data_IF_138471736699
#
_entry.id   IF_138471736699
#
_cell.length_a   1.000
_cell.length_b   1.000
_cell.length_c   1.000
_cell.angle_alpha   90.00
_cell.angle_beta   90.00
_cell.angle_gamma   90.00
#
_symmetry.space_group_name_H-M   'P 1'
#
loop_
_entity.id
_entity.type
_entity.pdbx_description
1 polymer ?
#
# COMPACT_ATOMS: atom_id res chain seq x y z
N UNK A 1 -18.86 4.61 9.29
CA UNK A 1 -17.88 5.13 9.93
C UNK A 1 -16.93 6.18 9.35
N UNK A 2 -16.73 6.93 9.37
CA UNK A 2 -15.96 8.14 8.83
C UNK A 2 -13.98 7.94 8.47
N UNK A 3 -14.06 8.64 7.78
CA UNK A 3 -12.45 8.77 7.10
C UNK A 3 -11.76 8.82 8.60
N UNK A 4 -10.25 8.87 8.75
CA UNK A 4 -9.96 9.20 9.70
C UNK A 4 -8.82 10.44 8.65
N UNK A 5 -9.17 11.81 9.84
CA UNK A 5 -8.53 12.94 9.26
C UNK A 5 -6.69 12.90 9.06
N UNK A 6 -6.61 13.72 8.43
CA UNK A 6 -5.01 13.68 8.25
C UNK A 6 -4.43 12.61 7.86
N UNK A 7 -5.14 11.22 7.88
CA UNK A 7 -4.40 9.55 8.20
C UNK A 7 -3.80 9.04 6.25
N UNK A 8 -2.62 9.04 5.82
CA UNK A 8 -2.30 8.66 5.15
C UNK A 8 -1.22 7.62 5.08
N UNK A 9 -2.00 6.51 4.22
CA UNK A 9 -1.85 4.90 4.41
C UNK A 9 -0.59 5.04 3.08
N UNK A 10 0.76 4.70 3.92
CA UNK A 10 1.73 3.99 2.58
C UNK A 10 1.91 2.57 2.56
N UNK A 11 2.07 2.33 1.33
CA UNK A 11 2.33 1.02 0.94
C UNK A 11 3.27 0.19 0.47
N UNK A 12 4.09 0.29 1.04
CA UNK A 12 5.62 -0.80 0.52
C UNK A 12 5.23 -1.90 -0.47
N UNK A 13 5.03 -1.67 -1.79
CA UNK A 13 5.04 -2.49 -2.72
C UNK A 13 6.17 -3.16 -3.54
N UNK A 14 6.87 -3.73 -2.66
CA UNK A 14 8.28 -4.39 -3.32
C UNK A 14 8.54 -6.12 -2.97
N UNK A 15 9.61 -6.56 -3.75
CA UNK A 15 9.78 -7.88 -3.37
C UNK A 15 10.13 -8.83 -4.21
N UNK A 16 10.98 -9.17 -4.80
CA UNK A 16 11.51 -10.36 -6.03
C UNK A 16 10.23 -11.10 -6.49
N UNK A 17 9.25 -11.56 -5.11
CA UNK A 17 8.34 -13.03 -5.84
C UNK A 17 9.15 -14.04 -5.86
N UNK A 18 10.29 -14.85 -5.14
CA UNK A 18 10.78 -15.99 -5.52
C UNK A 18 10.31 -16.86 -4.90
N UNK A 19 10.08 -16.21 -3.40
CA UNK A 19 9.10 -17.67 -2.26
C UNK A 19 8.12 -18.62 -3.24
N UNK A 20 7.38 -18.08 -3.50
CA UNK A 20 6.01 -18.82 -3.77
C UNK A 20 6.09 -19.11 -5.60
N UNK A 21 7.32 -19.34 -5.98
CA UNK A 21 7.26 -20.11 -7.20
C UNK A 21 6.60 -21.39 -7.08
N UNK A 22 6.18 -21.74 -8.40
CA UNK A 22 5.67 -21.03 -9.47
C UNK A 22 4.90 -20.53 -9.59
N UNK A 23 3.97 -20.24 -9.05
CA UNK A 23 3.17 -18.84 -8.35
C UNK A 23 3.60 -17.41 -9.19
N UNK A 24 4.59 -17.39 -7.93
CA UNK A 24 5.23 -15.86 -8.24
C UNK A 24 6.32 -15.80 -9.25
N UNK A 25 6.43 -14.48 -10.31
CA UNK A 25 7.41 -14.67 -11.14
C UNK A 25 8.03 -13.02 -10.82
N UNK A 26 9.20 -12.40 -11.39
CA UNK A 26 9.63 -11.84 -11.17
C UNK A 26 9.01 -10.42 -11.51
N UNK A 27 8.12 -10.57 -13.08
CA UNK A 27 7.21 -10.04 -13.43
C UNK A 27 6.20 -9.61 -12.92
N UNK A 28 5.82 -10.75 -11.90
CA UNK A 28 4.46 -10.37 -11.59
C UNK A 28 4.70 -11.18 -9.90
N UNK A 29 5.13 -10.90 -8.82
CA UNK A 29 5.32 -10.51 -7.16
C UNK A 29 4.11 -10.70 -6.59
N UNK A 30 4.28 -11.87 -5.55
CA UNK A 30 3.41 -12.13 -4.16
C UNK A 30 2.39 -10.71 -4.12
N UNK A 31 2.50 -9.74 -3.92
CA UNK A 31 1.29 -8.70 -4.04
C UNK A 31 0.45 -8.49 -5.25
N UNK A 32 0.68 -8.88 -6.31
CA UNK A 32 0.22 -8.65 -7.50
C UNK A 32 -0.62 -10.13 -7.71
N UNK A 33 -0.54 -11.38 -6.99
CA UNK A 33 -1.24 -12.54 -6.83
C UNK A 33 -3.07 -12.58 -6.09
N UNK A 34 -3.71 -12.98 -6.92
CA UNK A 34 -4.69 -13.64 -5.89
C UNK A 34 -5.15 -14.68 -5.47
N UNK A 35 -4.26 -14.46 -4.42
CA UNK A 35 -3.54 -15.73 -3.48
C UNK A 35 -5.21 -16.27 -2.38
N UNK A 36 -6.10 -15.77 -2.56
CA UNK A 36 -7.32 -15.56 -2.00
C UNK A 36 -8.72 -16.07 -2.69
N UNK A 37 -8.49 -16.13 -4.01
CA UNK A 37 -9.13 -15.80 -4.97
C UNK A 37 -9.87 -14.52 -5.05
N UNK A 38 -10.28 -14.24 -6.37
CA UNK A 38 -10.80 -12.66 -6.34
C UNK A 38 -9.86 -11.73 -6.72
N UNK A 39 -9.74 -11.00 -5.95
CA UNK A 39 -8.59 -9.89 -5.66
C UNK A 39 -7.14 -9.83 -5.57
N UNK A 40 -6.37 -9.43 -6.08
CA UNK A 40 -4.31 -9.36 -5.74
C UNK A 40 -4.42 -8.73 -4.08
N UNK A 41 -3.42 -9.01 -3.67
CA UNK A 41 -3.40 -9.06 -1.97
C UNK A 41 -3.27 -7.38 -1.61
N UNK A 42 -2.63 -6.66 -3.16
CA UNK A 42 -2.26 -5.42 -3.08
C UNK A 42 -3.56 -4.36 -3.34
N UNK A 43 -5.05 -5.36 -4.35
CA UNK A 43 -5.92 -4.64 -4.09
C UNK A 43 -7.07 -4.44 -2.87
N UNK A 44 -6.77 -6.34 -1.90
CA UNK A 44 -7.32 -6.16 -0.94
C UNK A 44 -7.11 -5.35 0.28
N UNK A 45 -5.66 -5.51 0.31
CA UNK A 45 -4.75 -3.92 1.08
C UNK A 45 -5.16 -2.83 0.44
N UNK A 46 -5.45 -1.95 -0.41
CA UNK A 46 -5.74 -1.07 -0.73
C UNK A 46 -7.77 -0.45 -0.27
N UNK A 47 -8.29 -1.33 -0.85
CA UNK A 47 -9.98 -2.12 -0.06
C UNK A 47 -10.12 -1.62 0.82
N UNK A 48 -8.82 -2.58 1.58
CA UNK A 48 -9.07 -2.62 3.57
C UNK A 48 -8.64 -1.18 3.94
N UNK A 49 -7.77 -0.14 3.37
CA UNK A 49 -7.46 0.82 3.71
C UNK A 49 -8.31 2.10 3.29
N UNK A 50 -9.45 1.70 2.06
CA UNK A 50 -10.08 2.76 1.65
C UNK A 50 -11.90 3.06 2.60
N UNK A 51 -11.29 2.42 3.36
CA UNK A 51 -12.66 2.19 4.69
C UNK A 51 -12.17 3.47 5.61
N UNK A 52 -10.76 3.88 5.82
CA UNK A 52 -10.17 4.80 6.70
C UNK A 52 -9.62 5.88 6.08
N UNK A 53 -8.59 6.12 4.41
CA UNK A 53 -8.71 7.26 4.26
C UNK A 53 -9.15 7.27 2.55
N UNK A 54 -9.44 8.34 1.81
CA UNK A 54 -9.52 8.55 0.29
C UNK A 54 -8.36 7.46 -0.77
N UNK A 55 -8.72 7.56 -1.89
CA UNK A 55 -7.41 6.86 -2.48
C UNK A 55 -6.66 7.96 -3.02
N UNK A 56 -7.04 9.62 -2.80
CA UNK A 56 -6.14 10.90 -2.85
C UNK A 56 -5.36 10.60 -1.76
N UNK A 57 -5.07 9.68 -0.42
CA UNK A 57 -4.64 9.78 0.61
C UNK A 57 -3.79 8.85 1.01
N UNK A 58 -4.01 7.48 -0.62
CA UNK A 58 -3.32 6.56 -0.13
C UNK A 58 -2.14 6.11 -0.91
N UNK A 59 -0.86 6.06 -0.61
CA UNK A 59 0.41 6.19 -1.07
C UNK A 59 1.35 4.87 -1.82
N UNK A 60 1.47 4.51 -2.37
CA UNK A 60 1.90 3.56 -3.13
C UNK A 60 3.44 3.30 -3.51
N UNK A 61 4.23 2.73 -3.18
CA UNK A 61 5.72 2.89 -3.06
C UNK A 61 6.55 1.58 -3.42
N UNK A 62 6.47 1.88 -5.25
CA UNK A 62 6.89 0.11 -6.08
C UNK A 62 8.39 0.44 -6.82
N UNK A 63 9.18 -0.77 -7.29
CA UNK A 63 10.10 -0.48 -7.92
C UNK A 63 9.40 -0.27 -9.57
N UNK A 64 10.67 0.35 -10.32
CA UNK A 64 9.94 0.42 -11.96
C UNK A 64 9.45 -0.66 -12.62
N UNK A 65 9.84 -1.42 -12.11
CA UNK A 65 9.25 -2.62 -13.06
C UNK A 65 8.21 -3.59 -13.07
N UNK A 66 7.83 -2.86 -11.44
CA UNK A 66 6.01 -3.49 -11.19
C UNK A 66 5.21 -1.94 -11.42
N UNK A 67 5.69 -0.49 -11.66
CA UNK A 67 5.05 0.36 -11.75
C UNK A 67 3.46 0.69 -12.64
N UNK A 68 3.76 -0.06 -13.54
CA UNK A 68 2.20 -0.08 -14.48
C UNK A 68 1.56 -1.02 -13.89
N UNK A 69 1.93 -2.31 -13.34
CA UNK A 69 1.03 -3.28 -13.04
C UNK A 69 0.48 -2.65 -11.58
N UNK A 70 0.79 -2.09 -10.93
CA UNK A 70 0.68 -1.91 -9.67
C UNK A 70 -0.52 -0.36 -10.00
N UNK A 71 -0.28 0.51 -11.21
CA UNK A 71 -1.27 1.30 -11.67
C UNK A 71 -2.46 0.82 -12.40
N UNK A 72 -2.37 -0.67 -12.93
CA UNK A 72 -3.29 -1.40 -13.56
C UNK A 72 -4.35 -1.69 -12.25
N UNK A 73 -3.99 -2.28 -11.63
CA UNK A 73 -4.65 -3.05 -10.33
C UNK A 73 -5.39 -2.30 -9.65
N UNK A 74 -4.78 -1.00 -9.53
CA UNK A 74 -5.34 0.49 -8.37
C UNK A 74 -5.95 1.38 -10.05
N UNK A 75 -6.89 1.57 -10.28
CA UNK A 75 -6.98 2.85 -11.09
C UNK A 75 -7.36 3.89 -10.99
N UNK A 76 -8.05 3.93 -9.63
CA UNK A 76 -8.63 5.03 -9.06
C UNK A 76 -7.69 5.88 -7.74
N UNK A 77 -6.43 5.39 -7.87
CA UNK A 77 -5.21 5.76 -7.72
C UNK A 77 -4.88 7.71 -8.20
N UNK A 78 -4.45 8.43 -7.93
CA UNK A 78 -4.02 9.41 -8.71
C UNK A 78 -2.50 8.94 -9.25
N UNK A 79 -1.85 9.33 -10.20
CA UNK A 79 -0.88 9.21 -10.36
C UNK A 79 0.37 9.96 -10.10
N UNK A 80 0.44 10.75 -9.20
CA UNK A 80 0.83 11.06 -8.26
C UNK A 80 1.17 10.61 -6.77
N UNK A 81 0.29 9.57 -6.43
CA UNK A 81 0.99 8.70 -5.19
C UNK A 81 1.09 6.87 -5.89
N UNK A 82 1.46 6.66 -7.25
CA UNK A 82 2.26 5.52 -7.29
C UNK A 82 3.75 6.42 -7.62
N UNK A 83 4.96 6.00 -6.24
CA UNK A 83 5.98 6.48 -6.15
C UNK A 83 6.66 5.40 -6.79
N UNK A 84 7.60 5.42 -7.72
CA UNK A 84 8.60 4.94 -8.66
C UNK A 84 9.64 4.89 -7.63
N UNK A 85 9.88 3.69 -6.60
CA UNK A 85 11.77 3.99 -6.33
C UNK A 85 12.54 3.54 -7.46
N UNK A 86 13.98 4.46 -7.52
CA UNK A 86 15.28 4.34 -8.31
C UNK A 86 15.48 2.74 -8.52
N UNK A 87 15.94 2.24 -7.08
CA UNK A 87 16.36 1.09 -6.44
C UNK A 87 15.76 0.44 -5.56
N UNK A 88 15.69 -0.72 -5.35
CA UNK A 88 15.07 -1.62 -4.21
C UNK A 88 15.93 -1.21 -2.96
N UNK A 89 15.98 -1.02 -2.03
CA UNK A 89 16.41 -0.15 -0.68
C UNK A 89 15.90 -0.36 -0.09
N UNK A 90 15.19 -1.97 0.44
CA UNK A 90 14.04 -2.33 1.52
C UNK A 90 12.95 -1.36 2.12
N UNK A 91 12.18 -1.33 3.16
CA UNK A 91 11.27 -0.90 3.62
C UNK A 91 10.99 0.09 4.23
N UNK A 92 12.21 0.65 4.81
CA UNK A 92 12.70 1.66 5.60
C UNK A 92 12.45 2.98 4.62
N UNK A 93 13.15 3.03 3.68
CA UNK A 93 13.38 4.23 2.42
C UNK A 93 12.28 4.43 1.75
N UNK A 94 11.88 3.20 1.55
CA UNK A 94 10.17 3.68 0.69
C UNK A 94 8.94 4.17 2.02
N UNK A 95 9.33 3.37 2.64
CA UNK A 95 8.14 4.33 3.73
C UNK A 95 8.53 5.67 3.96
N UNK A 96 9.49 5.92 4.52
CA UNK A 96 9.92 7.37 4.33
C UNK A 96 10.04 8.33 3.09
N UNK A 97 10.39 7.68 1.57
CA UNK A 97 9.83 8.15 0.55
C UNK A 97 8.13 8.81 0.62
N UNK A 98 7.31 7.88 0.80
CA UNK A 98 5.76 8.13 1.65
C UNK A 98 5.30 8.97 2.53
N UNK A 99 6.09 8.85 3.54
CA UNK A 99 5.99 10.05 5.01
C UNK A 99 5.94 11.35 4.04
N UNK A 100 7.43 11.45 3.31
CA UNK A 100 7.78 12.85 3.27
C UNK A 100 7.03 13.40 1.89
N UNK A 101 6.23 12.56 1.49
CA UNK A 101 5.30 12.96 0.37
C UNK A 101 3.72 13.54 1.14
N UNK A 102 3.72 12.55 2.09
CA UNK A 102 2.38 12.57 2.58
C UNK A 102 2.46 14.34 3.58
N UNK A 103 3.81 14.20 4.61
CA UNK A 103 4.28 15.83 5.10
C UNK A 103 3.89 16.96 4.03
N UNK A 104 4.24 16.69 2.82
CA UNK A 104 4.73 17.78 1.80
C UNK A 104 3.17 18.55 1.85
N UNK A 105 1.94 17.35 1.52
CA UNK A 105 0.98 17.55 1.01
C UNK A 105 -0.10 18.40 2.27
N UNK A 106 0.16 17.95 3.65
CA UNK A 106 -0.37 17.67 4.75
C UNK A 106 0.54 17.79 5.71
N UNK A 107 0.65 19.14 6.46
CA UNK A 107 1.61 19.10 7.90
C UNK A 107 1.03 18.74 8.89
N UNK A 108 -0.34 18.20 8.81
CA UNK A 108 -0.50 17.46 10.04
C UNK A 108 -0.41 15.72 10.13
N UNK A 109 -0.04 15.18 8.84
CA UNK A 109 -0.27 14.00 8.44
C UNK A 109 0.08 12.97 9.38
N UNK A 110 -0.20 12.32 9.34
CA UNK A 110 -0.44 10.50 10.47
C UNK A 110 -0.22 9.36 9.41
N UNK A 111 1.04 9.01 9.39
CA UNK A 111 1.45 8.02 8.00
C UNK A 111 1.37 6.52 8.69
N UNK A 112 0.20 5.84 8.02
CA UNK A 112 0.69 4.01 8.44
C UNK A 112 1.55 3.61 7.31
N UNK A 113 2.31 2.64 8.04
CA UNK A 113 2.89 1.61 6.78
C UNK A 113 1.93 0.78 6.88
N UNK A 114 2.00 -0.33 5.85
CA UNK A 114 1.03 -1.70 5.30
C UNK A 114 1.61 -2.21 4.24
N UNK A 115 2.49 -3.24 4.72
CA UNK A 115 2.57 -4.21 3.68
C UNK A 115 1.29 -4.67 2.29
N UNK A 116 2.15 -4.69 1.26
CA UNK A 116 0.77 -4.80 0.00
C UNK A 116 0.98 -6.57 -0.33
N UNK A 117 1.84 -7.03 0.75
CA UNK A 117 1.47 -8.74 0.75
C UNK A 117 0.80 -8.85 2.00
N UNK A 118 0.65 -8.69 3.09
CA UNK A 118 -0.38 -9.46 3.94
C UNK A 118 -1.74 -9.58 3.97
N UNK A 119 -2.11 -10.91 4.56
CA UNK A 119 -3.77 -11.31 4.13
C UNK A 119 -3.85 -10.86 5.79
N UNK A 120 -5.08 -10.28 5.61
CA UNK A 120 -5.84 -9.71 7.22
C UNK A 120 -6.91 -10.21 6.94
N UNK A 121 -7.56 -11.24 7.76
CA UNK A 121 -8.58 -11.78 7.32
C UNK A 121 -9.93 -11.01 8.68
N UNK A 122 -9.59 -10.62 9.40
CA UNK A 122 -10.41 -9.82 9.96
C UNK A 122 -10.44 -7.92 9.79
N UNK A 123 -11.39 -7.75 9.30
CA UNK A 123 -11.16 -6.16 8.36
C UNK A 123 -11.59 -5.02 10.16
N UNK A 124 -12.54 -5.49 10.81
CA UNK A 124 -13.17 -4.74 11.69
C UNK A 124 -11.99 -4.79 12.76
N UNK A 125 -11.40 -6.01 13.32
CA UNK A 125 -10.16 -5.40 14.19
C UNK A 125 -8.92 -4.87 13.69
N UNK A 126 -8.67 -4.86 12.09
CA UNK A 126 -7.53 -4.54 11.71
C UNK A 126 -7.94 -2.29 11.63
N UNK A 127 -9.17 -2.18 11.36
CA UNK A 127 -10.36 -0.98 11.37
C UNK A 127 -9.73 -0.40 12.51
N UNK A 128 -10.09 -1.02 13.85
CA UNK A 128 -10.36 -0.88 15.19
C UNK A 128 -8.74 -0.71 15.36
N UNK A 129 -7.72 -1.32 15.13
CA UNK A 129 -6.13 -0.89 15.53
C UNK A 129 -5.69 -0.20 14.82
N UNK A 130 -6.08 0.21 13.69
CA UNK A 130 -5.27 1.60 12.86
C UNK A 130 -5.97 2.81 13.40
N UNK A 131 -7.43 3.09 14.04
CA UNK A 131 -7.87 4.12 14.72
C UNK A 131 -7.65 4.35 16.06
N UNK A 132 -7.23 3.33 16.58
CA UNK A 132 -6.53 3.37 18.16
C UNK A 132 -5.15 3.88 17.59
N UNK A 133 -4.22 3.41 16.80
CA UNK A 133 -3.25 3.94 16.35
C UNK A 133 -3.34 5.35 16.47
N UNK A 134 -3.78 6.05 15.41
CA UNK A 134 -4.03 7.23 15.05
C UNK A 134 -4.71 8.23 15.93
N UNK A 135 -5.49 8.05 17.03
CA UNK A 135 -5.98 9.00 17.76
C UNK A 135 -4.97 8.82 19.18
N UNK A 136 -3.82 8.13 19.26
CA UNK A 136 -2.82 7.61 19.94
C UNK A 136 -1.82 9.07 20.25
#
# INVERSE_FOLDING_TARGET
MTELAHFHPAVPAGGSGTRLWPLSRRSRPKFLLPLTGGLSLLQTTAQRLGTLAPASRLIVVTGAAHADAVRAELPTLPAGNVLVEPEPRESAPAIALAAALALARDPDAVTGSFAADHLVADVGAFETAVRTAVAA
#
